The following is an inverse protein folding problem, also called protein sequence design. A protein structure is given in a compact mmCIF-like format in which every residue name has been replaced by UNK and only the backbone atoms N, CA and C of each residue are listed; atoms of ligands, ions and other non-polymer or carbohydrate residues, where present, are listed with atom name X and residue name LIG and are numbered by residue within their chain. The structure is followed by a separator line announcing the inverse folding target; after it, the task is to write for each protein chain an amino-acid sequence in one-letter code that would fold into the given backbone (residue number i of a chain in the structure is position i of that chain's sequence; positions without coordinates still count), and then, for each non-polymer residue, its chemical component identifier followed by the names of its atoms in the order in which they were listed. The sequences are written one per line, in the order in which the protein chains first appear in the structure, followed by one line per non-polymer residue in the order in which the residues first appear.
data_IF_617328720635
#
_entry.id   IF_617328720635
#
_cell.length_a   1.000
_cell.length_b   1.000
_cell.length_c   1.000
_cell.angle_alpha   90.00
_cell.angle_beta   90.00
_cell.angle_gamma   90.00
#
_symmetry.space_group_name_H-M   'P 1'
#
loop_
_entity.id
_entity.type
_entity.pdbx_description
1 polymer ?
#
# COMPACT_ATOMS: atom_id res chain seq x y z
N UNK A 1 20.34 8.78 14.12
CA UNK A 1 18.72 9.17 13.80
C UNK A 1 18.47 10.32 14.09
N UNK A 2 18.62 11.34 13.83
CA UNK A 2 18.11 12.72 14.46
C UNK A 2 16.72 13.39 14.28
N UNK A 3 15.77 13.13 13.00
CA UNK A 3 14.75 13.75 12.88
C UNK A 3 14.00 13.24 13.88
N UNK A 4 13.89 12.02 14.25
CA UNK A 4 13.06 11.25 15.26
C UNK A 4 12.51 11.94 16.87
N UNK A 5 14.12 12.09 17.17
CA UNK A 5 13.82 13.00 18.55
C UNK A 5 12.89 14.53 18.52
N UNK A 6 13.03 14.98 17.09
CA UNK A 6 12.39 16.00 17.37
C UNK A 6 10.95 15.93 17.33
N UNK A 7 10.46 15.14 16.94
CA UNK A 7 8.78 14.86 16.91
C UNK A 7 8.70 14.50 18.18
N UNK A 8 8.90 14.48 19.35
CA UNK A 8 8.87 14.30 20.97
C UNK A 8 8.06 13.27 21.22
N UNK A 9 8.26 12.32 20.71
CA UNK A 9 7.92 10.51 21.41
C UNK A 9 8.86 9.57 20.66
N UNK A 10 9.25 8.73 22.00
CA UNK A 10 10.05 7.05 21.68
C UNK A 10 9.09 6.87 20.42
N UNK A 11 9.59 5.81 20.29
CA UNK A 11 8.73 5.50 19.40
C UNK A 11 7.82 4.07 20.08
N UNK A 12 6.41 4.20 20.03
CA UNK A 12 5.97 3.62 21.72
C UNK A 12 5.20 2.59 20.26
N UNK A 13 5.13 1.47 21.40
CA UNK A 13 4.75 0.24 20.47
C UNK A 13 3.26 0.75 19.73
N UNK A 14 2.68 1.11 19.96
CA UNK A 14 1.32 1.77 19.16
C UNK A 14 1.75 2.19 17.97
N UNK A 15 2.44 3.25 18.22
CA UNK A 15 2.90 4.01 17.05
C UNK A 15 3.57 2.94 15.77
N UNK A 16 4.42 1.97 16.34
CA UNK A 16 5.07 0.81 15.07
C UNK A 16 3.55 -0.21 14.88
N UNK A 17 2.69 -0.14 15.47
CA UNK A 17 2.25 -0.92 14.99
C UNK A 17 1.04 0.13 13.90
N UNK A 18 0.62 0.69 14.20
CA UNK A 18 0.04 1.98 13.42
C UNK A 18 0.93 2.17 12.00
N UNK A 19 1.85 2.40 11.74
CA UNK A 19 2.99 2.75 11.27
C UNK A 19 2.62 1.20 10.11
N UNK A 20 2.81 -0.08 10.70
CA UNK A 20 2.44 -1.55 10.22
C UNK A 20 0.93 -1.53 9.13
N UNK A 21 0.28 -0.94 9.88
CA UNK A 21 -1.54 -0.87 9.83
C UNK A 21 -1.46 -0.19 7.92
N UNK A 22 -0.41 1.23 8.59
CA UNK A 22 -0.92 2.38 7.10
C UNK A 22 -0.25 1.59 5.87
N UNK A 23 1.00 0.59 6.30
CA UNK A 23 2.17 0.33 5.13
C UNK A 23 1.19 -0.62 4.41
N UNK A 24 0.05 -1.54 5.10
CA UNK A 24 -0.39 -2.42 4.50
C UNK A 24 -2.09 -1.40 4.12
N UNK A 25 -2.46 -0.19 4.68
CA UNK A 25 -3.74 0.63 3.52
C UNK A 25 -3.01 1.15 2.19
N UNK A 26 -2.01 1.67 2.70
CA UNK A 26 -0.72 2.43 1.71
C UNK A 26 -1.01 1.44 0.03
N UNK A 27 -0.45 -0.34 0.24
CA UNK A 27 -0.28 -1.11 -0.92
C UNK A 27 -2.02 -1.17 -1.21
N UNK A 28 -2.90 -1.49 -0.80
CA UNK A 28 -4.73 -1.34 -1.14
C UNK A 28 -4.99 -0.24 -1.95
N UNK A 29 -4.50 0.69 -1.67
CA UNK A 29 -4.47 2.05 -2.14
C UNK A 29 -3.98 2.67 -3.26
N UNK A 30 -2.75 1.78 -3.28
CA UNK A 30 -1.57 1.89 -4.30
C UNK A 30 -1.80 1.31 -5.42
N UNK A 31 -2.87 -0.20 -5.32
CA UNK A 31 -3.30 -1.05 -6.37
C UNK A 31 -5.27 -0.39 -6.70
N UNK A 32 -5.42 -0.18 -5.90
CA UNK A 32 -6.85 0.39 -6.24
C UNK A 32 -6.67 1.74 -7.19
N UNK A 33 -5.64 2.56 -7.13
CA UNK A 33 -5.27 3.92 -7.70
C UNK A 33 -4.35 3.46 -9.30
N UNK A 34 -3.89 2.34 -9.16
CA UNK A 34 -3.31 1.39 -9.96
C UNK A 34 -4.42 1.05 -11.19
N UNK A 35 -5.28 0.41 -10.66
CA UNK A 35 -6.62 -0.13 -11.24
C UNK A 35 -7.34 1.40 -12.21
N UNK A 36 -7.89 2.17 -11.14
CA UNK A 36 -8.41 3.38 -11.94
C UNK A 36 -7.36 4.06 -13.10
N UNK A 37 -5.99 3.69 -12.96
CA UNK A 37 -5.62 5.18 -13.97
C UNK A 37 -5.12 3.82 -15.03
N UNK A 38 -5.35 2.41 -14.67
CA UNK A 38 -5.27 1.50 -15.94
C UNK A 38 -6.53 1.57 -16.95
N UNK A 39 -7.62 1.95 -15.97
CA UNK A 39 -9.51 1.86 -16.91
C UNK A 39 -9.04 3.03 -17.57
N UNK A 40 -9.16 4.32 -16.78
CA UNK A 40 -8.91 5.84 -17.54
C UNK A 40 -8.02 5.75 -18.72
N UNK A 41 -6.51 5.31 -18.74
CA UNK A 41 -5.69 4.71 -19.94
C UNK A 41 -6.33 4.16 -20.40
N UNK A 42 -7.04 2.78 -20.74
CA UNK A 42 -7.43 2.31 -21.83
C UNK A 42 -9.24 2.89 -22.27
N UNK A 43 -10.12 2.72 -21.27
CA UNK A 43 -11.26 3.01 -21.44
C UNK A 43 -11.31 4.69 -21.65
N UNK A 44 -10.70 5.94 -21.31
CA UNK A 44 -10.74 7.25 -21.68
C UNK A 44 -9.93 7.58 -23.09
N UNK A 45 -9.30 7.14 -23.66
CA UNK A 45 -8.99 6.78 -24.73
C UNK A 45 -9.88 6.84 -25.81
N UNK A 46 -10.06 5.36 -25.47
CA UNK A 46 -11.59 4.77 -26.71
C UNK A 46 -13.32 6.02 -26.37
N UNK A 47 -13.49 6.69 -24.85
CA UNK A 47 -14.96 7.15 -24.52
C UNK A 47 -14.44 8.64 -24.21
N UNK A 48 -13.45 9.24 -23.57
CA UNK A 48 -13.40 10.46 -22.99
C UNK A 48 -13.93 10.21 -21.92
N UNK A 49 -14.14 9.14 -21.04
CA UNK A 49 -14.00 9.13 -19.42
C UNK A 49 -13.75 9.66 -18.26
N UNK A 50 -14.37 10.46 -18.40
CA UNK A 50 -13.57 10.90 -16.84
C UNK A 50 -13.13 10.40 -15.93
N UNK A 51 -12.37 11.03 -15.08
CA UNK A 51 -10.98 10.16 -14.22
C UNK A 51 -12.24 9.46 -13.15
N UNK A 52 -13.24 10.13 -12.99
CA UNK A 52 -14.25 9.73 -11.62
C UNK A 52 -14.79 8.55 -12.17
N UNK A 53 -15.46 8.64 -12.95
CA UNK A 53 -15.98 7.96 -14.03
C UNK A 53 -15.36 6.37 -14.30
N UNK A 54 -14.13 6.27 -14.55
CA UNK A 54 -13.39 5.06 -14.58
C UNK A 54 -13.12 4.70 -13.32
N UNK A 55 -13.36 5.38 -12.09
CA UNK A 55 -12.86 4.63 -10.36
C UNK A 55 -14.09 3.71 -10.04
N UNK A 56 -14.97 4.53 -10.83
CA UNK A 56 -16.83 3.99 -10.64
C UNK A 56 -16.88 2.33 -10.88
N UNK A 57 -15.78 2.44 -12.09
CA UNK A 57 -16.02 1.14 -12.72
C UNK A 57 -15.21 -0.05 -12.42
N UNK A 58 -13.92 0.66 -11.28
CA UNK A 58 -12.89 -0.47 -10.74
C UNK A 58 -13.90 -1.40 -10.20
N UNK A 59 -14.71 -1.17 -9.35
CA UNK A 59 -15.30 -2.01 -8.42
C UNK A 59 -16.00 -3.28 -9.26
N UNK A 60 -17.03 -2.83 -10.36
CA UNK A 60 -17.21 -3.77 -11.56
C UNK A 60 -16.54 -4.67 -12.01
N UNK A 61 -15.46 -4.07 -12.49
CA UNK A 61 -14.15 -4.47 -13.26
C UNK A 61 -13.63 -5.76 -12.05
N UNK A 62 -13.79 -5.50 -10.80
CA UNK A 62 -12.99 -6.27 -9.64
C UNK A 62 -13.67 -7.26 -9.73
N UNK A 63 -15.34 -7.48 -10.54
CA UNK A 63 -16.28 -8.94 -10.05
C UNK A 63 -15.58 -9.88 -11.23
N UNK A 64 -14.84 -9.53 -12.31
CA UNK A 64 -14.36 -10.36 -13.61
C UNK A 64 -12.88 -11.16 -12.56
N UNK A 65 -13.28 -12.55 -12.97
CA UNK A 65 -12.37 -13.65 -12.52
C UNK A 65 -10.78 -13.56 -12.38
N UNK A 66 -10.62 -13.13 -13.82
CA UNK A 66 -9.15 -12.67 -14.43
C UNK A 66 -8.52 -11.26 -13.64
N UNK A 67 -9.05 -10.29 -13.54
CA UNK A 67 -8.31 -8.88 -13.15
C UNK A 67 -8.90 -9.54 -11.58
N UNK A 68 -9.50 -10.45 -10.45
CA UNK A 68 -9.71 -9.57 -9.07
C UNK A 68 -8.29 -10.94 -9.12
N UNK A 69 -8.01 -11.87 -9.78
CA UNK A 69 -6.80 -12.67 -9.64
C UNK A 69 -5.00 -11.93 -9.97
N UNK A 70 -5.50 -11.06 -10.95
CA UNK A 70 -4.08 -10.63 -11.25
C UNK A 70 -3.81 -9.47 -9.84
N UNK A 71 -4.92 -8.65 -9.51
CA UNK A 71 -4.89 -8.07 -8.32
C UNK A 71 -4.40 -8.59 -7.05
N UNK A 72 -5.15 -9.56 -6.90
CA UNK A 72 -4.89 -10.54 -5.55
C UNK A 72 -3.35 -11.20 -5.41
N UNK A 73 -2.83 -11.41 -6.79
CA UNK A 73 -1.31 -11.48 -7.03
C UNK A 73 -0.58 -10.54 -6.97
N UNK A 74 -0.75 -9.63 -7.20
CA UNK A 74 -0.65 -7.96 -7.15
C UNK A 74 -0.15 -7.82 -5.53
N UNK A 75 -1.37 -7.23 -4.79
CA UNK A 75 -1.45 -7.45 -3.61
C UNK A 75 -0.65 -8.28 -2.59
N UNK A 76 -0.60 -9.52 -3.26
CA UNK A 76 0.32 -10.83 -2.47
C UNK A 76 1.52 -10.36 -2.48
N UNK A 77 2.33 -9.81 -3.71
CA UNK A 77 3.74 -9.53 -4.15
C UNK A 77 3.71 -8.44 -3.26
N UNK A 78 3.31 -7.19 -3.58
CA UNK A 78 3.44 -5.98 -2.61
C UNK A 78 3.07 -6.41 -0.71
N UNK A 79 2.75 -7.09 -0.35
CA UNK A 79 2.68 -7.69 0.93
C UNK A 79 3.89 -8.30 1.31
N UNK A 80 4.24 -8.94 0.60
CA UNK A 80 5.43 -10.13 0.80
C UNK A 80 6.51 -9.39 0.88
N UNK A 81 6.99 -8.57 -0.27
CA UNK A 81 8.15 -7.32 -0.66
C UNK A 81 7.94 -6.58 0.72
N UNK A 82 7.17 -6.28 0.97
CA UNK A 82 6.85 -5.27 2.33
C UNK A 82 7.31 -5.62 3.52
N UNK A 83 6.72 -6.84 3.79
CA UNK A 83 6.96 -7.60 5.07
C UNK A 83 8.63 -8.30 4.84
N UNK A 84 9.35 -8.47 3.96
CA UNK A 84 10.52 -8.56 3.50
C UNK A 84 11.82 -7.20 3.83
N UNK A 85 10.94 -6.02 3.12
CA UNK A 85 11.97 -4.96 3.38
C UNK A 85 11.71 -4.35 4.69
N UNK A 86 10.46 -4.44 5.58
CA UNK A 86 10.71 -4.28 6.78
C UNK A 86 10.96 -5.23 7.92
N UNK A 87 11.45 -6.72 7.70
CA UNK A 87 11.91 -7.13 8.21
C UNK A 87 14.04 -6.75 8.64
N UNK A 88 14.50 -6.38 8.02
CA UNK A 88 15.67 -5.71 8.07
C UNK A 88 15.49 -4.32 8.82
N UNK A 89 14.35 -4.11 8.76
CA UNK A 89 14.10 -2.53 9.67
C UNK A 89 13.82 -2.52 11.25
N UNK A 90 13.00 -3.91 11.06
CA UNK A 90 12.11 -4.30 12.38
C UNK A 90 13.67 -4.83 13.04
N UNK A 91 14.01 -6.12 12.65
CA UNK A 91 15.57 -6.65 13.29
C UNK A 91 16.74 -5.36 13.79
N UNK A 92 16.39 -3.92 13.03
CA UNK A 92 17.58 -2.77 13.11
C UNK A 92 17.33 -2.13 14.70
N UNK A 93 15.72 -1.88 14.54
CA UNK A 93 14.92 -1.27 15.58
C UNK A 93 15.12 -2.20 16.63
N UNK A 94 15.03 -3.16 16.64
CA UNK A 94 14.51 -3.95 18.07
C UNK A 94 16.00 -4.35 18.56
N UNK A 95 17.01 -4.08 18.12
CA UNK A 95 18.56 -4.39 18.26
C UNK A 95 18.61 -2.96 19.14
N UNK A 96 18.23 -1.60 18.75
CA UNK A 96 18.39 -0.41 19.47
C UNK A 96 17.43 -0.36 20.25
N UNK A 97 16.38 -1.08 20.36
CA UNK A 97 15.82 -0.85 21.60
C UNK A 97 16.23 -2.14 23.09
N UNK A 98 16.65 -2.98 22.45
CA UNK A 98 17.59 -3.91 23.24
C UNK A 98 18.90 -3.62 24.29
N UNK A 99 19.35 -2.48 23.81
CA UNK A 99 20.19 -1.57 24.43
C UNK A 99 20.10 -0.40 24.74
N UNK A 100 18.95 0.56 24.86
CA UNK A 100 18.57 1.34 25.49
C UNK A 100 17.51 0.57 26.98
#
# INVERSE_FOLDING_TARGET
MKGYELLGRHLSKGGIILCIILSFLAILASEFVSLGITVHSELGEMYSLSMTDSFRLVPELLKESELIGAVAKDLAFGYALSIWASYSSVKNIWRQTAQG
#
